data_IF_356123800118
#
_entry.id   IF_356123800118
#
_cell.length_a   1.000
_cell.length_b   1.000
_cell.length_c   1.000
_cell.angle_alpha   90.00
_cell.angle_beta   90.00
_cell.angle_gamma   90.00
#
_symmetry.space_group_name_H-M   'P 1'
#
loop_
_entity.id
_entity.type
_entity.pdbx_description
1 polymer ?
#
# COMPACT_ATOMS: atom_id res chain seq x y z
N UNK A 1 21.53 -8.15 54.63
CA UNK A 1 22.92 -8.15 54.62
C UNK A 1 22.91 -7.91 52.75
N UNK A 2 23.71 -7.15 52.02
CA UNK A 2 24.53 -5.87 52.49
C UNK A 2 24.53 -5.14 51.40
N UNK A 3 23.79 -3.91 51.62
CA UNK A 3 24.36 -2.36 50.96
C UNK A 3 25.60 -2.31 50.16
N UNK A 4 25.76 -1.72 49.33
CA UNK A 4 26.31 -0.84 48.49
C UNK A 4 26.12 0.30 47.40
N UNK A 5 25.82 1.44 48.04
CA UNK A 5 25.45 3.13 47.73
C UNK A 5 27.24 3.28 47.60
N UNK A 6 26.68 3.69 45.94
CA UNK A 6 27.87 4.74 46.14
C UNK A 6 27.69 6.24 44.74
N UNK A 7 27.86 7.34 45.69
CA UNK A 7 27.48 8.63 44.84
C UNK A 7 28.87 8.97 44.86
N UNK A 8 28.73 10.31 43.55
CA UNK A 8 29.96 11.20 43.58
C UNK A 8 29.77 11.29 41.76
N UNK A 9 29.16 12.71 42.01
CA UNK A 9 29.74 14.14 41.74
C UNK A 9 30.16 15.07 40.79
N UNK A 10 29.57 16.05 40.47
CA UNK A 10 29.37 16.90 39.31
C UNK A 10 30.84 17.50 39.61
N UNK A 11 31.45 17.64 37.97
CA UNK A 11 32.26 18.88 38.03
C UNK A 11 32.03 19.33 36.87
N UNK A 12 31.85 20.59 36.84
CA UNK A 12 31.41 21.52 36.07
C UNK A 12 32.85 22.43 35.60
N UNK A 13 33.48 22.18 34.08
CA UNK A 13 34.68 22.86 33.45
C UNK A 13 33.76 24.07 32.65
N UNK A 14 33.77 25.22 32.63
CA UNK A 14 33.83 26.54 31.86
C UNK A 14 34.88 26.69 31.31
N UNK A 15 35.45 26.51 29.92
CA UNK A 15 35.87 27.63 29.58
C UNK A 15 35.80 28.51 28.57
N UNK A 16 35.47 29.67 28.84
CA UNK A 16 35.66 30.67 27.60
C UNK A 16 36.42 31.49 26.62
N UNK A 17 36.74 31.29 25.62
CA UNK A 17 37.84 31.94 24.65
C UNK A 17 37.40 32.73 23.76
N UNK A 18 37.53 34.21 24.55
CA UNK A 18 37.10 35.53 23.55
C UNK A 18 38.69 35.40 22.83
N UNK A 19 37.98 35.37 20.78
CA UNK A 19 38.74 35.74 20.37
C UNK A 19 38.50 36.82 19.28
N UNK A 20 38.54 38.35 19.03
CA UNK A 20 38.65 39.63 18.61
C UNK A 20 38.37 39.77 17.22
N UNK A 21 37.47 40.62 16.96
CA UNK A 21 36.99 40.98 15.33
C UNK A 21 38.52 41.91 15.01
N UNK A 22 38.63 41.64 13.64
CA UNK A 22 39.06 42.61 12.54
C UNK A 22 38.57 42.54 11.60
N UNK A 23 37.85 43.52 11.11
CA UNK A 23 37.17 43.90 10.06
C UNK A 23 38.89 44.46 8.85
N UNK A 24 38.28 44.28 7.68
CA UNK A 24 38.85 44.39 6.55
C UNK A 24 38.00 44.58 5.51
N UNK A 25 37.20 45.33 4.77
CA UNK A 25 36.55 45.45 4.06
C UNK A 25 37.14 45.68 2.68
N UNK A 26 37.65 44.90 1.14
CA UNK A 26 37.05 46.28 0.53
C UNK A 26 35.85 45.50 -1.12
N UNK A 27 35.70 46.35 -1.24
CA UNK A 27 34.35 45.90 -2.02
C UNK A 27 35.00 45.43 -3.25
N UNK A 28 34.25 44.12 -4.26
CA UNK A 28 33.84 43.97 -5.61
C UNK A 28 32.44 43.17 -5.66
N UNK A 29 32.18 43.93 -6.40
CA UNK A 29 30.67 43.93 -7.29
C UNK A 29 31.12 42.19 -7.79
N UNK A 30 30.26 41.06 -7.41
CA UNK A 30 29.92 39.98 -7.92
C UNK A 30 29.09 39.48 -7.39
N UNK A 31 27.79 39.36 -8.51
CA UNK A 31 26.09 39.01 -7.81
C UNK A 31 26.64 37.55 -8.07
N UNK A 32 26.55 37.14 -6.75
CA UNK A 32 25.68 35.30 -6.37
C UNK A 32 24.37 35.39 -6.57
N UNK A 33 24.39 34.54 -7.66
CA UNK A 33 22.80 33.52 -8.56
C UNK A 33 23.08 32.66 -7.72
N UNK A 34 22.06 32.67 -6.56
CA UNK A 34 21.41 31.61 -5.90
C UNK A 34 20.89 30.82 -7.10
N UNK A 35 21.52 29.54 -6.84
CA UNK A 35 21.16 28.18 -8.14
C UNK A 35 19.93 28.05 -7.56
N UNK A 36 19.25 28.51 -8.81
CA UNK A 36 17.42 27.90 -9.35
C UNK A 36 18.25 27.24 -9.67
N UNK A 37 18.64 25.65 -9.17
CA UNK A 37 18.46 24.22 -10.08
C UNK A 37 17.21 24.32 -10.03
N UNK A 38 16.58 24.42 -11.68
CA UNK A 38 15.72 23.15 -12.11
C UNK A 38 16.38 21.98 -12.33
N UNK A 39 15.31 21.27 -11.47
CA UNK A 39 15.71 19.67 -11.55
C UNK A 39 15.53 19.02 -12.94
N UNK A 40 16.70 19.38 -13.87
CA UNK A 40 16.61 19.07 -15.40
C UNK A 40 15.95 17.44 -15.30
N UNK A 41 14.81 17.66 -16.14
CA UNK A 41 14.35 16.33 -16.21
C UNK A 41 15.48 15.49 -16.73
N UNK A 42 15.62 14.21 -16.21
CA UNK A 42 16.19 12.81 -16.51
C UNK A 42 16.85 12.38 -17.99
N UNK A 43 18.09 12.81 -18.40
CA UNK A 43 18.29 11.92 -19.54
C UNK A 43 18.00 10.97 -19.41
N UNK A 44 17.62 10.09 -19.74
CA UNK A 44 17.52 8.81 -20.31
C UNK A 44 18.23 8.42 -21.89
N UNK A 45 19.16 7.36 -21.66
CA UNK A 45 19.53 6.84 -22.68
C UNK A 45 19.56 5.16 -22.92
N UNK A 46 19.43 4.95 -24.25
CA UNK A 46 19.42 3.21 -24.47
C UNK A 46 20.85 2.95 -24.11
N UNK A 47 22.25 3.55 -23.58
CA UNK A 47 22.83 3.02 -22.73
C UNK A 47 23.05 2.59 -21.62
N UNK A 48 23.27 1.15 -21.06
CA UNK A 48 23.04 0.52 -19.85
C UNK A 48 23.92 0.23 -19.47
N UNK A 49 25.25 0.43 -19.88
CA UNK A 49 26.35 0.37 -19.02
C UNK A 49 26.55 0.64 -17.65
N UNK A 50 27.35 -0.38 -16.93
CA UNK A 50 27.96 0.46 -15.34
C UNK A 50 26.57 -0.66 -14.42
N UNK A 51 26.60 0.13 -13.01
CA UNK A 51 25.83 -0.91 -12.02
C UNK A 51 24.18 -0.09 -12.32
N UNK A 52 23.32 -1.13 -11.64
CA UNK A 52 22.22 -0.76 -11.36
C UNK A 52 21.89 -1.28 -9.55
N UNK A 53 21.52 -0.44 -8.59
CA UNK A 53 21.28 -0.86 -7.58
C UNK A 53 19.59 -0.70 -7.49
N UNK A 54 18.96 -1.47 -6.83
CA UNK A 54 17.58 -1.54 -6.52
C UNK A 54 17.19 -1.62 -5.19
N UNK A 55 16.22 -1.20 -4.70
CA UNK A 55 15.69 -1.66 -3.27
C UNK A 55 14.41 -1.29 -3.10
N UNK A 56 13.79 -2.47 -2.38
CA UNK A 56 12.49 -2.74 -1.99
C UNK A 56 11.87 -3.56 -2.68
N UNK A 57 12.62 -4.13 -3.92
CA UNK A 57 11.88 -5.31 -4.92
C UNK A 57 12.58 -6.92 -3.92
N UNK A 58 11.48 -7.38 -3.89
CA UNK A 58 12.11 -8.67 -3.75
C UNK A 58 11.71 -10.01 -4.32
N UNK A 59 12.26 -10.59 -5.27
CA UNK A 59 12.46 -11.64 -5.78
C UNK A 59 12.71 -12.77 -5.46
N UNK A 60 11.40 -13.07 -4.04
CA UNK A 60 11.80 -14.29 -3.63
C UNK A 60 10.84 -15.18 -3.60
N UNK A 61 9.75 -15.31 -4.30
CA UNK A 61 8.94 -15.72 -5.02
C UNK A 61 9.27 -15.98 -6.46
N UNK A 62 8.17 -16.86 -7.24
CA UNK A 62 8.82 -17.26 -8.67
C UNK A 62 8.33 -16.28 -9.48
N UNK A 63 7.21 -15.47 -9.13
CA UNK A 63 6.62 -14.27 -9.88
C UNK A 63 7.77 -12.94 -9.93
N UNK A 64 8.19 -12.28 -8.53
CA UNK A 64 9.72 -11.72 -8.18
C UNK A 64 10.70 -12.55 -9.38
N UNK A 65 10.88 -13.46 -9.24
CA UNK A 65 12.48 -14.05 -9.73
C UNK A 65 11.89 -13.77 -11.27
N UNK A 66 11.20 -14.59 -11.70
CA UNK A 66 11.30 -14.36 -12.84
C UNK A 66 11.03 -12.92 -13.99
N UNK A 67 10.62 -11.80 -13.00
CA UNK A 67 10.36 -10.81 -13.74
C UNK A 67 11.86 -10.18 -13.59
N UNK A 68 12.30 -10.24 -12.24
CA UNK A 68 13.35 -9.66 -12.18
C UNK A 68 14.63 -10.17 -12.91
N UNK A 69 15.11 -11.61 -13.72
CA UNK A 69 15.41 -12.13 -14.20
C UNK A 69 15.92 -11.88 -15.54
N UNK A 70 14.02 -11.74 -16.03
CA UNK A 70 14.09 -10.87 -16.89
C UNK A 70 14.70 -9.99 -17.57
N UNK A 71 14.27 -8.52 -16.57
CA UNK A 71 14.89 -7.29 -16.44
C UNK A 71 16.27 -7.45 -16.55
N UNK A 72 16.85 -7.72 -15.53
CA UNK A 72 17.98 -8.04 -15.70
C UNK A 72 18.86 -8.19 -16.73
N UNK A 73 18.44 -9.38 -17.70
CA UNK A 73 18.90 -9.92 -18.71
C UNK A 73 18.22 -8.65 -20.06
N UNK A 74 17.82 -8.03 -20.03
CA UNK A 74 17.23 -6.70 -20.97
C UNK A 74 18.11 -5.51 -19.88
N UNK A 75 18.50 -5.30 -19.43
CA UNK A 75 19.88 -3.92 -19.14
C UNK A 75 20.95 -4.75 -19.31
N UNK A 76 21.69 -5.98 -19.56
CA UNK A 76 22.84 -6.40 -20.05
C UNK A 76 23.61 -5.27 -21.19
N UNK A 77 25.42 -4.56 -20.54
CA UNK A 77 25.82 -5.33 -20.00
C UNK A 77 25.76 -4.53 -18.51
N UNK A 78 24.66 -3.65 -18.12
CA UNK A 78 24.78 -3.08 -16.91
C UNK A 78 24.58 -4.35 -15.77
N UNK A 79 25.51 -4.27 -14.51
CA UNK A 79 25.40 -4.99 -13.00
C UNK A 79 23.98 -4.81 -12.87
N UNK A 80 23.33 -5.68 -11.73
CA UNK A 80 22.23 -5.04 -11.39
C UNK A 80 22.51 -5.84 -9.71
N UNK A 81 22.62 -5.30 -8.98
CA UNK A 81 22.47 -5.46 -7.64
C UNK A 81 20.92 -5.21 -6.69
N UNK A 82 20.35 -6.00 -5.95
CA UNK A 82 19.56 -5.88 -5.47
C UNK A 82 19.64 -5.92 -3.52
N UNK A 83 18.92 -4.80 -2.93
CA UNK A 83 18.34 -4.52 -1.85
C UNK A 83 17.15 -5.21 -1.38
N UNK A 84 17.01 -6.12 -0.66
CA UNK A 84 15.47 -6.80 -0.52
C UNK A 84 14.50 -6.42 0.86
N UNK A 85 15.38 -5.35 0.78
CA UNK A 85 14.68 -4.50 2.27
C UNK A 85 13.60 -3.66 1.95
N UNK A 86 12.59 -3.87 2.48
CA UNK A 86 11.41 -2.77 2.46
C UNK A 86 11.48 -1.53 2.53
N UNK A 87 10.98 -0.83 1.63
CA UNK A 87 11.05 1.02 1.84
C UNK A 87 11.12 1.74 3.17
N UNK A 88 11.87 2.91 3.09
CA UNK A 88 12.04 2.95 4.99
C UNK A 88 11.52 4.34 4.21
N UNK A 89 10.76 5.45 4.62
CA UNK A 89 10.28 7.01 3.91
C UNK A 89 11.94 7.88 4.64
N UNK A 90 12.19 7.38 6.19
CA UNK A 90 13.18 8.00 6.90
C UNK A 90 14.62 7.90 6.40
N UNK A 91 15.16 6.18 6.48
CA UNK A 91 16.43 5.86 5.63
C UNK A 91 16.48 6.60 4.61
N UNK A 92 15.67 6.84 3.41
CA UNK A 92 15.57 7.06 2.40
C UNK A 92 15.52 8.61 2.26
N UNK A 93 15.14 9.62 2.83
CA UNK A 93 15.13 10.97 3.06
C UNK A 93 16.67 10.90 3.51
N UNK A 94 17.34 10.25 4.74
CA UNK A 94 18.95 10.23 4.53
C UNK A 94 19.80 10.10 3.59
N UNK A 95 19.08 8.36 2.99
CA UNK A 95 20.22 8.59 2.42
C UNK A 95 20.16 9.76 1.18
N UNK A 96 19.21 10.15 0.63
CA UNK A 96 18.94 11.48 -0.74
C UNK A 96 19.46 12.54 0.35
N UNK A 97 19.93 13.19 0.88
CA UNK A 97 20.27 13.88 2.02
C UNK A 97 22.06 14.11 1.71
N UNK A 98 22.60 12.77 1.76
CA UNK A 98 24.06 12.53 1.83
C UNK A 98 24.31 11.89 0.36
N UNK A 99 23.52 11.91 -0.89
CA UNK A 99 23.58 11.24 -2.05
C UNK A 99 24.27 10.13 -2.47
N UNK A 100 23.50 8.89 -1.59
CA UNK A 100 23.60 8.16 -1.44
C UNK A 100 22.41 6.72 -1.88
N UNK A 101 21.61 6.91 -2.80
CA UNK A 101 20.68 6.80 -2.86
C UNK A 101 20.34 5.62 -3.70
N UNK A 102 19.69 3.97 -3.78
CA UNK A 102 19.69 3.43 -4.99
C UNK A 102 19.44 4.06 -5.95
N UNK A 103 19.88 3.64 -7.04
CA UNK A 103 18.97 3.71 -8.60
C UNK A 103 17.46 3.51 -8.84
N UNK A 104 17.18 2.68 -8.31
CA UNK A 104 15.75 2.17 -8.27
C UNK A 104 15.47 1.94 -7.03
N UNK A 105 13.70 2.22 -6.60
CA UNK A 105 13.26 2.20 -4.91
C UNK A 105 11.72 1.68 -6.35
N UNK A 106 11.71 0.20 -5.00
CA UNK A 106 10.07 0.13 -5.40
C UNK A 106 9.54 0.58 -3.83
N UNK A 107 8.34 1.26 -3.82
CA UNK A 107 7.63 1.97 -2.99
C UNK A 107 5.83 1.91 -3.11
N UNK A 108 4.99 2.17 -2.11
CA UNK A 108 3.35 1.79 -2.04
C UNK A 108 3.79 3.28 -3.76
N UNK A 109 2.81 3.06 -4.41
CA UNK A 109 2.12 4.07 -4.87
C UNK A 109 1.51 5.02 -4.24
N UNK A 110 0.84 5.31 -3.13
CA UNK A 110 0.42 6.17 -2.32
C UNK A 110 1.33 7.19 -2.36
N UNK A 111 2.72 6.98 -1.40
CA UNK A 111 3.56 7.77 -1.25
C UNK A 111 4.64 8.52 -2.82
N UNK A 112 4.29 7.82 -3.96
CA UNK A 112 4.79 8.57 -4.73
C UNK A 112 4.66 10.10 -5.46
N UNK A 113 3.48 10.47 -5.08
CA UNK A 113 3.29 12.04 -5.04
C UNK A 113 4.57 12.92 -4.44
N UNK A 114 4.32 12.50 -3.12
CA UNK A 114 4.98 13.03 -1.70
C UNK A 114 6.43 12.66 -2.46
N UNK A 115 6.74 12.00 -2.30
CA UNK A 115 8.41 11.70 -3.05
C UNK A 115 8.73 12.55 -4.28
N UNK A 116 7.67 12.71 -4.77
CA UNK A 116 7.77 13.68 -6.18
C UNK A 116 7.92 15.13 -5.57
N UNK A 117 7.00 15.78 -4.57
CA UNK A 117 7.22 16.76 -4.34
C UNK A 117 7.86 17.75 -3.41
N UNK A 118 8.49 16.59 -2.79
CA UNK A 118 9.75 16.86 -2.17
C UNK A 118 10.97 16.96 -2.93
N UNK A 119 10.69 16.45 -4.56
CA UNK A 119 12.10 16.40 -5.25
C UNK A 119 12.97 15.26 -5.28
N UNK A 120 12.46 14.16 -4.48
CA UNK A 120 13.47 12.63 -4.21
C UNK A 120 13.56 11.98 -4.99
N UNK A 121 12.53 11.59 -5.92
CA UNK A 121 12.45 11.30 -7.24
C UNK A 121 12.11 12.28 -8.65
N UNK A 122 12.60 11.48 -9.53
CA UNK A 122 12.56 12.25 -11.11
C UNK A 122 11.25 11.97 -11.86
N UNK A 123 10.87 12.49 -12.72
CA UNK A 123 9.15 12.23 -13.40
C UNK A 123 10.26 11.03 -14.47
N UNK A 124 9.27 10.42 -14.79
CA UNK A 124 10.01 9.36 -16.21
C UNK A 124 9.18 9.31 -17.35
N UNK A 125 8.39 10.76 -17.58
CA UNK A 125 7.65 11.10 -19.01
C UNK A 125 9.18 10.33 -20.32
N UNK A 126 9.79 10.66 -20.01
CA UNK A 126 11.34 10.75 -21.18
C UNK A 126 11.82 9.41 -20.92
N UNK A 127 11.70 8.77 -19.43
CA UNK A 127 11.83 7.18 -19.67
C UNK A 127 10.84 6.49 -20.29
N UNK A 128 9.80 6.80 -20.49
CA UNK A 128 8.42 6.01 -20.94
C UNK A 128 8.26 5.76 -22.65
N UNK A 129 8.58 7.34 -22.91
CA UNK A 129 8.86 7.53 -24.15
C UNK A 129 10.29 7.32 -25.07
N UNK A 130 11.03 6.79 -24.11
CA UNK A 130 12.31 6.43 -24.86
C UNK A 130 11.96 4.89 -25.14
N UNK A 131 11.42 4.24 -24.12
CA UNK A 131 11.04 2.23 -24.49
C UNK A 131 9.33 2.36 -25.15
N UNK A 132 9.28 3.60 -25.70
CA UNK A 132 8.04 3.43 -26.47
C UNK A 132 6.62 3.41 -25.81
N UNK A 133 6.32 3.29 -24.56
CA UNK A 133 5.43 3.00 -23.52
C UNK A 133 4.70 4.19 -23.59
N UNK A 134 3.01 3.73 -23.41
CA UNK A 134 2.32 4.91 -22.70
C UNK A 134 2.01 4.69 -21.88
N UNK A 135 1.68 4.87 -20.54
CA UNK A 135 1.28 4.68 -19.21
C UNK A 135 -0.15 4.09 -18.94
N UNK A 136 -0.58 5.54 -20.09
CA UNK A 136 -2.41 5.93 -19.84
C UNK A 136 -2.28 4.38 -20.61
N UNK A 137 -2.02 3.72 -21.34
CA UNK A 137 -3.24 2.61 -22.35
C UNK A 137 -1.71 1.21 -21.20
N UNK A 138 -1.11 1.43 -21.08
CA UNK A 138 -0.37 -0.09 -20.49
C UNK A 138 -1.10 0.12 -18.74
N UNK A 139 -1.28 0.55 -18.54
CA UNK A 139 -1.93 0.66 -16.86
C UNK A 139 -3.02 0.65 -16.54
N UNK A 140 -3.76 0.48 -15.29
CA UNK A 140 -5.04 0.72 -15.16
C UNK A 140 -5.42 2.54 -15.16
N UNK A 141 -6.20 2.97 -15.42
CA UNK A 141 -6.42 4.22 -14.75
C UNK A 141 -5.85 4.53 -13.38
N UNK A 142 -6.55 3.79 -12.21
CA UNK A 142 -6.66 4.36 -11.03
C UNK A 142 -4.98 4.00 -11.00
N UNK A 143 -4.25 3.09 -11.38
CA UNK A 143 -2.88 2.89 -11.05
C UNK A 143 -2.26 3.98 -11.76
N UNK A 144 -2.29 4.32 -12.92
CA UNK A 144 -1.32 5.52 -13.27
C UNK A 144 -1.48 6.84 -12.71
N UNK A 145 -3.00 7.05 -11.91
CA UNK A 145 -3.34 8.46 -11.34
C UNK A 145 -2.20 8.57 -9.96
N UNK A 146 -2.49 7.56 -9.59
CA UNK A 146 -1.43 7.34 -8.17
C UNK A 146 0.01 7.33 -8.10
N UNK A 147 0.41 7.21 -9.62
CA UNK A 147 2.05 7.76 -9.99
C UNK A 147 2.19 9.50 -10.39
N UNK A 148 1.18 9.92 -10.70
CA UNK A 148 0.94 11.05 -11.64
C UNK A 148 1.31 12.39 -10.16
N UNK A 149 2.19 13.26 -10.15
CA UNK A 149 1.87 14.36 -9.57
C UNK A 149 2.27 15.92 -10.76
N UNK A 150 1.65 16.63 -10.72
CA UNK A 150 1.88 18.18 -11.76
C UNK A 150 1.51 17.64 -12.94
N UNK A 151 1.06 16.56 -13.45
CA UNK A 151 0.84 16.31 -14.61
C UNK A 151 1.84 15.45 -15.37
N UNK A 152 2.62 15.26 -14.73
CA UNK A 152 4.15 14.24 -14.86
C UNK A 152 4.18 13.21 -13.80
N UNK A 153 4.58 11.52 -14.62
CA UNK A 153 4.50 10.24 -14.21
C UNK A 153 5.69 10.13 -13.50
N UNK A 154 5.99 9.66 -12.30
CA UNK A 154 6.89 9.91 -11.32
C UNK A 154 7.30 7.93 -10.94
N UNK A 155 6.51 7.32 -11.36
CA UNK A 155 6.78 6.03 -11.17
C UNK A 155 5.91 4.85 -12.32
N UNK A 156 6.49 3.34 -11.97
CA UNK A 156 5.79 2.67 -12.62
C UNK A 156 5.32 1.38 -12.10
N UNK A 157 3.88 1.45 -12.86
CA UNK A 157 3.09 0.61 -11.59
C UNK A 157 2.99 -0.57 -11.64
N UNK A 158 3.27 -1.21 -10.48
CA UNK A 158 3.06 -2.53 -10.50
C UNK A 158 2.03 -3.11 -9.71
N UNK A 159 1.64 -4.22 -9.72
CA UNK A 159 0.46 -4.91 -8.99
C UNK A 159 -0.88 -4.00 -9.11
N UNK A 160 -2.00 -3.97 -9.18
CA UNK A 160 -3.05 -3.74 -9.07
C UNK A 160 -4.16 -4.72 -7.65
N UNK A 161 -3.48 -4.39 -6.55
CA UNK A 161 -4.61 -5.67 -5.64
C UNK A 161 -5.82 -5.11 -5.23
N UNK A 162 -6.90 -5.22 -5.66
CA UNK A 162 -8.41 -5.02 -5.10
C UNK A 162 -8.37 -5.98 -4.30
N UNK A 163 -9.32 -5.22 -3.00
CA UNK A 163 -9.85 -5.53 -1.71
C UNK A 163 -11.36 -6.42 -1.94
N UNK A 164 -11.55 -7.23 -1.30
CA UNK A 164 -12.82 -8.16 -1.13
C UNK A 164 -12.97 -8.34 0.40
N UNK A 165 -14.27 -9.02 0.53
CA UNK A 165 -15.19 -9.71 1.39
C UNK A 165 -14.48 -10.96 1.09
N UNK A 166 -13.49 -11.58 2.33
CA UNK A 166 -13.82 -13.43 2.10
C UNK A 166 -14.39 -14.07 3.63
N UNK A 167 -15.21 -14.80 3.36
CA UNK A 167 -16.24 -15.39 4.22
C UNK A 167 -15.97 -16.90 4.62
N UNK A 168 -16.20 -17.39 5.68
CA UNK A 168 -16.14 -18.71 6.24
C UNK A 168 -17.53 -19.37 6.41
N UNK A 169 -17.70 -19.93 5.28
CA UNK A 169 -19.01 -20.85 5.39
C UNK A 169 -19.14 -21.57 6.54
N UNK A 170 -18.30 -22.12 7.42
CA UNK A 170 -18.66 -22.80 8.62
C UNK A 170 -18.90 -22.08 9.77
N UNK A 171 -18.84 -20.77 9.86
CA UNK A 171 -18.98 -20.00 11.02
C UNK A 171 -20.32 -19.68 10.50
N UNK A 172 -20.33 -19.14 9.25
CA UNK A 172 -21.24 -18.26 8.64
C UNK A 172 -23.09 -18.91 8.85
N UNK A 173 -23.20 -20.60 8.51
CA UNK A 173 -23.99 -21.53 8.62
C UNK A 173 -23.98 -21.66 10.46
N UNK A 174 -23.07 -21.78 11.02
CA UNK A 174 -22.76 -22.51 12.51
C UNK A 174 -23.71 -20.72 13.15
N UNK A 175 -23.74 -19.90 12.81
CA UNK A 175 -24.71 -18.60 13.26
C UNK A 175 -25.90 -18.06 12.65
N UNK A 176 -26.12 -18.74 11.65
CA UNK A 176 -27.73 -18.54 10.64
C UNK A 176 -27.49 -16.94 9.90
N UNK A 177 -26.12 -16.92 9.68
CA UNK A 177 -25.61 -16.08 8.46
C UNK A 177 -25.78 -16.40 6.95
N UNK A 178 -26.59 -15.56 6.24
CA UNK A 178 -26.30 -15.32 4.80
C UNK A 178 -25.34 -14.44 4.10
N UNK A 179 -24.56 -15.10 3.30
CA UNK A 179 -23.96 -13.76 2.25
C UNK A 179 -24.44 -12.66 2.09
N UNK A 180 -26.00 -12.71 1.69
CA UNK A 180 -26.69 -11.38 1.50
C UNK A 180 -26.61 -10.25 2.96
N UNK A 181 -26.33 -11.06 3.85
CA UNK A 181 -26.02 -10.49 5.13
C UNK A 181 -24.65 -9.59 5.21
N UNK A 182 -23.90 -9.97 4.32
CA UNK A 182 -22.32 -9.51 4.22
C UNK A 182 -22.27 -8.60 3.19
N UNK A 183 -23.31 -8.05 2.25
CA UNK A 183 -23.58 -6.88 1.35
C UNK A 183 -22.90 -5.86 2.27
N UNK A 184 -21.79 -4.92 1.88
CA UNK A 184 -21.28 -3.66 2.18
C UNK A 184 -22.30 -2.73 2.01
N UNK A 185 -22.98 -2.79 0.65
CA UNK A 185 -24.26 -1.53 0.94
C UNK A 185 -25.20 -1.32 1.96
N UNK A 186 -25.15 -2.36 2.87
CA UNK A 186 -25.83 -2.65 3.81
C UNK A 186 -24.83 -2.49 5.27
N UNK A 187 -24.37 -1.45 5.60
CA UNK A 187 -23.56 -1.51 6.86
C UNK A 187 -24.17 -2.18 8.12
N UNK A 188 -25.73 -1.86 8.23
CA UNK A 188 -25.88 -2.38 10.04
C UNK A 188 -26.53 -4.01 9.94
N UNK A 189 -26.66 -4.47 8.33
CA UNK A 189 -26.84 -5.83 8.47
C UNK A 189 -25.24 -6.68 8.75
N UNK A 190 -24.39 -5.59 8.05
CA UNK A 190 -22.80 -6.24 8.91
C UNK A 190 -22.44 -6.62 10.05
N UNK A 191 -23.02 -5.20 10.97
CA UNK A 191 -22.86 -5.28 12.41
C UNK A 191 -23.64 -5.96 12.57
N UNK A 192 -24.86 -6.58 12.31
CA UNK A 192 -25.74 -7.75 13.14
C UNK A 192 -25.33 -8.95 12.69
N UNK A 193 -24.50 -9.45 11.49
CA UNK A 193 -24.16 -10.46 11.04
C UNK A 193 -22.97 -10.55 11.71
N UNK A 194 -21.90 -9.76 11.89
CA UNK A 194 -20.89 -9.77 12.80
C UNK A 194 -21.29 -10.37 14.34
N UNK A 195 -22.31 -9.55 15.09
CA UNK A 195 -22.72 -9.98 15.87
C UNK A 195 -23.07 -11.32 16.32
N UNK A 196 -23.74 -11.92 15.57
CA UNK A 196 -24.17 -13.09 15.11
C UNK A 196 -23.45 -14.26 15.45
N UNK A 197 -21.72 -13.81 14.43
CA UNK A 197 -20.85 -14.58 14.15
C UNK A 197 -19.91 -14.76 15.46
N UNK A 198 -19.93 -13.73 16.07
CA UNK A 198 -18.48 -13.40 17.17
C UNK A 198 -18.99 -14.47 18.43
N UNK A 199 -17.88 -15.11 18.77
CA UNK A 199 -17.85 -16.16 19.76
C UNK A 199 -16.77 -15.37 20.61
N UNK A 200 -16.69 -15.52 22.67
CA UNK A 200 -16.04 -15.37 23.02
C UNK A 200 -15.99 -16.60 23.75
N UNK A 201 -14.63 -17.29 25.11
CA UNK A 201 -14.86 -17.57 25.95
C UNK A 201 -13.78 -17.07 26.67
N UNK A 202 -15.10 -17.29 28.27
CA UNK A 202 -14.24 -15.94 29.53
C UNK A 202 -13.36 -15.16 29.02
N UNK A 203 -14.20 -14.78 28.59
CA UNK A 203 -14.47 -12.89 28.41
C UNK A 203 -13.06 -12.81 27.34
N UNK A 204 -12.68 -13.54 26.39
CA UNK A 204 -12.16 -13.38 25.21
C UNK A 204 -12.54 -13.61 24.27
N UNK A 205 -12.19 -13.49 22.86
CA UNK A 205 -12.82 -13.63 21.61
C UNK A 205 -11.84 -15.01 21.54
N UNK A 206 -13.02 -15.65 20.60
CA UNK A 206 -12.75 -16.89 19.84
C UNK A 206 -13.33 -17.24 18.60
N UNK A 207 -13.78 -16.44 18.06
CA UNK A 207 -14.27 -16.39 16.43
C UNK A 207 -14.33 -14.47 16.60
N UNK A 208 -13.85 -13.75 15.99
CA UNK A 208 -14.09 -12.93 15.20
C UNK A 208 -15.28 -12.86 14.37
N UNK A 209 -16.45 -12.08 14.24
CA UNK A 209 -17.30 -11.71 13.07
C UNK A 209 -17.27 -11.38 12.19
N UNK A 210 -16.81 -10.31 11.94
CA UNK A 210 -16.72 -9.44 10.72
C UNK A 210 -14.94 -8.88 11.32
N UNK A 211 -14.06 -8.65 10.76
CA UNK A 211 -12.85 -8.18 10.46
C UNK A 211 -12.56 -7.39 9.04
N UNK A 212 -12.73 -6.15 9.19
CA UNK A 212 -12.88 -4.95 8.56
C UNK A 212 -11.20 -4.56 8.17
N UNK A 213 -9.89 -5.18 8.74
CA UNK A 213 -9.13 -4.98 8.75
C UNK A 213 -8.25 -3.54 9.31
N UNK A 214 -8.68 -2.88 10.05
CA UNK A 214 -8.97 -1.83 11.16
C UNK A 214 -7.67 -1.71 11.68
N UNK A 215 -6.29 -0.65 11.68
CA UNK A 215 -7.06 0.74 11.38
C UNK A 215 -6.39 1.04 9.88
N UNK A 216 -5.29 0.25 9.22
CA UNK A 216 -4.67 0.14 7.66
C UNK A 216 -5.19 0.33 6.42
N UNK A 217 -6.71 -0.21 6.67
CA UNK A 217 -7.82 -0.18 5.68
C UNK A 217 -8.91 0.43 5.70
N UNK A 218 -8.63 1.40 7.27
CA UNK A 218 -10.17 2.50 6.86
C UNK A 218 -10.39 3.18 5.85
N UNK A 219 -9.58 4.02 4.93
CA UNK A 219 -9.43 4.70 3.86
C UNK A 219 -10.78 4.00 3.03
N UNK A 220 -10.39 2.58 2.56
CA UNK A 220 -11.44 1.63 2.27
C UNK A 220 -12.85 2.09 2.92
N UNK A 221 -12.95 1.74 3.52
CA UNK A 221 -14.68 2.29 4.58
C UNK A 221 -15.14 3.66 4.12
N UNK A 222 -14.15 4.51 4.47
CA UNK A 222 -14.52 6.03 3.66
C UNK A 222 -14.90 5.86 2.43
N UNK A 223 -14.59 5.31 1.69
CA UNK A 223 -15.05 5.26 0.37
C UNK A 223 -16.62 4.49 0.42
N UNK A 224 -16.72 3.60 0.97
CA UNK A 224 -17.59 2.50 1.40
C UNK A 224 -19.06 3.40 1.32
N UNK A 225 -18.65 4.68 2.61
CA UNK A 225 -19.54 5.57 2.88
C UNK A 225 -19.78 7.03 1.64
N UNK A 226 -19.11 6.42 0.63
CA UNK A 226 -19.33 7.74 -0.05
C UNK A 226 -18.38 8.89 0.38
N UNK A 227 -17.36 8.74 1.29
CA UNK A 227 -16.50 9.42 1.93
C UNK A 227 -15.39 9.32 1.09
N UNK A 228 -14.02 10.24 1.33
CA UNK A 228 -12.69 10.10 1.02
C UNK A 228 -11.58 10.89 1.74
N UNK A 229 -10.75 10.10 1.80
CA UNK A 229 -9.24 10.94 2.69
C UNK A 229 -8.68 11.99 1.92
N UNK A 230 -9.47 12.36 0.88
CA UNK A 230 -8.96 13.98 0.25
C UNK A 230 -9.80 14.49 -1.57
N UNK A 231 -9.83 15.11 -1.68
CA UNK A 231 -10.33 15.62 -2.22
C UNK A 231 -9.29 15.71 -4.03
N UNK A 232 -9.86 16.05 -4.78
CA UNK A 232 -9.65 15.56 -6.33
C UNK A 232 -8.02 16.12 -6.73
N UNK A 233 -7.77 17.23 -5.29
CA UNK A 233 -6.86 18.00 -5.71
C UNK A 233 -5.59 17.93 -4.54
N UNK A 234 -5.68 16.69 -3.60
CA UNK A 234 -4.86 15.99 -2.91
C UNK A 234 -5.36 16.75 -1.57
N UNK A 235 -6.21 17.53 -1.34
CA UNK A 235 -5.84 18.39 -0.27
C UNK A 235 -7.36 17.30 0.57
N UNK A 236 -6.44 16.89 2.35
CA UNK A 236 -6.89 16.48 3.12
C UNK A 236 -8.56 16.79 3.10
N UNK A 237 -9.48 16.20 3.58
CA UNK A 237 -11.22 16.02 3.88
C UNK A 237 -11.72 14.63 4.82
N UNK A 238 -10.55 14.95 5.78
CA UNK A 238 -10.64 13.85 6.60
C UNK A 238 -11.91 14.02 7.66
N UNK A 239 -12.33 15.28 8.03
CA UNK A 239 -13.52 15.31 8.91
C UNK A 239 -14.80 15.87 8.17
N UNK A 240 -14.85 15.63 7.00
CA UNK A 240 -16.42 15.47 6.16
C UNK A 240 -17.05 14.40 6.69
N UNK A 241 -18.74 14.76 6.60
CA UNK A 241 -19.57 13.93 7.53
C UNK A 241 -19.91 12.40 6.96
N UNK A 242 -19.91 11.91 5.66
CA UNK A 242 -19.34 10.69 5.34
C UNK A 242 -18.30 9.99 5.86
N UNK A 243 -17.43 10.60 6.27
CA UNK A 243 -16.04 9.63 7.07
C UNK A 243 -16.32 9.74 7.98
N UNK A 244 -17.35 10.63 9.01
CA UNK A 244 -17.77 10.74 10.20
C UNK A 244 -18.51 9.09 10.59
N UNK A 245 -19.48 9.28 9.71
CA UNK A 245 -21.12 8.33 9.67
C UNK A 245 -19.68 7.08 9.31
N UNK A 246 -18.58 6.99 8.21
CA UNK A 246 -17.71 5.80 8.25
C UNK A 246 -17.34 5.58 9.72
N UNK A 247 -16.92 6.05 10.13
CA UNK A 247 -15.39 6.07 11.39
C UNK A 247 -16.69 5.87 12.75
N UNK A 248 -17.90 6.16 13.03
CA UNK A 248 -18.58 5.89 13.70
C UNK A 248 -19.39 4.50 13.60
N UNK A 249 -19.88 3.89 12.48
CA UNK A 249 -19.90 2.30 12.03
C UNK A 249 -18.79 1.60 11.95
N UNK A 250 -17.62 1.85 11.89
CA UNK A 250 -16.38 1.13 12.02
C UNK A 250 -16.55 0.68 14.18
N UNK A 251 -16.65 2.20 14.66
CA UNK A 251 -16.18 1.46 16.16
C UNK A 251 -17.53 1.00 16.69
N UNK A 252 -18.88 1.15 15.71
CA UNK A 252 -20.09 0.61 16.24
C UNK A 252 -19.55 -0.93 15.81
N UNK A 253 -19.02 -1.35 14.78
CA UNK A 253 -18.79 -2.45 14.40
C UNK A 253 -18.23 -3.30 15.66
N UNK A 254 -16.59 -2.79 15.98
CA UNK A 254 -15.84 -3.24 16.89
C UNK A 254 -16.45 -3.31 18.07
N UNK A 255 -17.32 -2.43 18.65
CA UNK A 255 -18.00 -2.81 19.99
C UNK A 255 -18.95 -4.04 19.67
N UNK A 256 -19.75 -3.90 19.15
CA UNK A 256 -20.60 -5.57 18.56
C UNK A 256 -19.58 -6.71 18.94
N UNK A 257 -18.49 -6.84 19.40
CA UNK A 257 -17.99 -7.49 19.19
C UNK A 257 -16.70 -7.66 20.25
N UNK A 258 -16.95 -6.93 21.33
CA UNK A 258 -16.07 -7.33 22.44
C UNK A 258 -15.21 -6.08 22.32
N UNK A 259 -15.11 -5.01 21.50
CA UNK A 259 -14.13 -3.74 21.69
C UNK A 259 -12.90 -4.12 20.48
N UNK A 260 -12.41 -2.77 20.31
CA UNK A 260 -10.67 -2.78 19.70
C UNK A 260 -10.10 -3.87 20.10
N UNK A 261 -9.99 -3.61 21.48
CA UNK A 261 -8.51 -3.65 22.20
C UNK A 261 -8.56 -5.27 22.46
N UNK A 262 -9.70 -5.60 22.44
CA UNK A 262 -10.09 -7.58 22.61
C UNK A 262 -9.35 -8.34 20.98
N UNK A 263 -10.72 -7.47 20.43
CA UNK A 263 -10.51 -8.19 18.47
C UNK A 263 -8.95 -7.97 18.41
N UNK A 264 -8.26 -6.77 18.69
CA UNK A 264 -7.04 -6.83 18.43
C UNK A 264 -5.52 -7.96 18.38
N UNK A 265 -6.38 -7.85 20.30
CA UNK A 265 -5.46 -9.03 20.65
C UNK A 265 -5.15 -10.35 20.34
N UNK A 266 -6.62 -10.54 20.00
CA UNK A 266 -7.27 -12.03 19.32
C UNK A 266 -6.41 -12.14 17.51
N UNK A 267 -6.79 -11.02 16.73
CA UNK A 267 -6.22 -11.31 15.37
C UNK A 267 -4.78 -11.15 15.71
N UNK A 268 -3.78 -10.24 16.39
CA UNK A 268 -2.31 -10.37 16.40
C UNK A 268 -1.85 -11.89 16.90
N UNK A 269 -2.81 -12.93 17.31
CA UNK A 269 -2.60 -14.44 17.91
C UNK A 269 -2.55 -15.25 16.49
N UNK A 270 -3.06 -14.81 15.40
CA UNK A 270 -4.16 -15.41 14.28
C UNK A 270 -2.66 -16.21 13.49
N UNK A 271 -2.28 -17.53 13.02
CA UNK A 271 -1.61 -17.71 11.54
C UNK A 271 -2.26 -17.54 10.70
N UNK A 272 -1.92 -16.07 9.94
CA UNK A 272 -2.76 -15.59 9.24
C UNK A 272 -2.09 -16.34 7.40
N UNK A 273 -0.73 -16.67 7.70
CA UNK A 273 -0.12 -17.36 6.58
C UNK A 273 0.37 -18.70 6.71
N UNK A 274 -0.16 -19.28 7.66
CA UNK A 274 0.26 -20.91 7.60
C UNK A 274 -0.83 -21.38 7.36
N UNK A 275 -0.40 -23.24 8.04
CA UNK A 275 -1.50 -24.10 7.47
C UNK A 275 -2.63 -24.26 8.42
N UNK A 276 -2.84 -23.59 9.50
CA UNK A 276 -3.81 -23.41 10.57
C UNK A 276 -3.84 -21.97 10.64
N UNK A 277 -4.34 -21.66 9.38
CA UNK A 277 -5.04 -20.26 9.40
C UNK A 277 -6.17 -19.89 9.85
N UNK A 278 -7.04 -18.53 10.14
CA UNK A 278 -8.05 -18.33 11.12
C UNK A 278 -9.59 -18.75 10.19
N UNK A 279 -9.27 -18.99 9.18
CA UNK A 279 -10.31 -19.90 8.20
C UNK A 279 -10.29 -21.37 8.45
N UNK A 280 -9.22 -22.50 8.92
CA UNK A 280 -8.75 -23.53 8.67
C UNK A 280 -9.70 -23.98 10.35
N UNK A 281 -8.94 -22.67 11.02
CA UNK A 281 -9.67 -22.79 13.01
C UNK A 281 -10.76 -22.35 12.78
N UNK A 282 -11.68 -21.63 11.93
CA UNK A 282 -12.94 -21.30 11.88
C UNK A 282 -13.22 -19.97 13.01
N UNK A 283 -11.74 -19.19 13.02
CA UNK A 283 -11.80 -18.16 14.16
C UNK A 283 -12.21 -16.97 13.38
N UNK A 284 -12.45 -16.33 12.47
CA UNK A 284 -13.13 -15.54 11.91
C UNK A 284 -14.38 -16.04 11.01
N UNK A 285 -15.88 -15.46 10.79
CA UNK A 285 -16.96 -15.13 10.17
C UNK A 285 -16.70 -14.52 8.59
N UNK A 286 -16.06 -13.21 8.64
CA UNK A 286 -15.78 -12.82 7.72
C UNK A 286 -14.73 -11.73 7.63
N UNK A 287 -14.10 -11.41 6.63
CA UNK A 287 -12.63 -10.36 6.83
C UNK A 287 -12.60 -10.28 5.39
N UNK A 288 -11.92 -8.78 5.27
CA UNK A 288 -11.24 -7.67 4.12
C UNK A 288 -10.16 -7.89 3.98
N UNK A 289 -9.87 -8.79 2.84
CA UNK A 289 -8.49 -9.45 2.35
C UNK A 289 -8.24 -8.54 0.74
N UNK A 290 -7.24 -8.52 0.63
CA UNK A 290 -6.69 -8.37 -0.54
C UNK A 290 -7.00 -9.87 -1.21
N UNK A 291 -7.63 -9.57 -3.13
CA UNK A 291 -7.92 -10.51 -3.58
C UNK A 291 -6.31 -11.61 -3.28
N UNK A 292 -5.32 -11.86 -2.97
CA UNK A 292 -4.47 -12.08 -3.36
C UNK A 292 -4.13 -13.01 -2.40
N UNK A 293 -5.00 -12.67 -1.17
CA UNK A 293 -4.87 -13.81 -0.25
C UNK A 293 -5.51 -15.01 -0.47
N UNK A 294 -6.67 -14.88 -1.92
CA UNK A 294 -6.93 -16.42 -2.09
C UNK A 294 -5.73 -17.24 -2.30
N UNK A 295 -4.63 -16.82 -3.03
CA UNK A 295 -3.23 -17.28 -2.89
C UNK A 295 -2.83 -18.05 -1.58
N UNK A 296 -2.92 -17.50 -0.34
CA UNK A 296 -2.79 -18.34 0.32
C UNK A 296 -3.62 -19.33 0.97
N UNK A 297 -4.62 -19.37 1.25
CA UNK A 297 -5.69 -20.18 1.47
C UNK A 297 -5.86 -20.95 0.20
N UNK A 298 -5.64 -21.47 -0.80
CA UNK A 298 -5.37 -21.82 -1.98
C UNK A 298 -4.50 -23.24 -1.41
N UNK A 299 -3.16 -23.33 -0.69
CA UNK A 299 -2.18 -23.92 -0.03
C UNK A 299 -3.04 -25.06 1.50
N UNK A 300 -4.50 -24.56 1.23
CA UNK A 300 -5.67 -24.93 2.42
C UNK A 300 -7.13 -25.55 2.38
N UNK A 301 -6.48 -25.84 0.89
CA UNK A 301 -7.91 -25.77 0.01
C UNK A 301 -8.79 -26.65 0.57
N UNK A 302 -8.51 -28.01 0.79
CA UNK A 302 -9.57 -29.00 1.65
C UNK A 302 -9.71 -28.78 3.23
N UNK A 303 -8.91 -28.06 3.50
CA UNK A 303 -10.05 -27.51 5.19
C UNK A 303 -10.31 -25.82 5.10
N UNK A 304 -10.56 -25.63 3.87
CA UNK A 304 -11.47 -24.01 3.77
C UNK A 304 -12.84 -24.47 3.13
N UNK A 305 -13.57 -23.56 3.95
CA UNK A 305 -14.67 -23.44 3.09
C UNK A 305 -15.50 -22.14 2.64
N UNK A 306 -14.99 -21.46 1.68
CA UNK A 306 -15.14 -20.37 1.68
C UNK A 306 -16.13 -19.46 0.54
N UNK A 307 -16.39 -18.16 0.64
CA UNK A 307 -16.91 -17.38 -0.08
C UNK A 307 -16.96 -15.76 -0.25
N UNK A 308 -16.49 -15.45 -1.60
CA UNK A 308 -16.36 -13.97 -1.43
C UNK A 308 -17.40 -13.25 -1.77
N UNK A 309 -17.12 -12.31 -1.31
CA UNK A 309 -18.30 -11.36 -1.11
C UNK A 309 -18.24 -9.49 -2.17
N UNK A 310 -18.28 -9.03 -3.16
CA UNK A 310 -17.73 -7.96 -3.45
C UNK A 310 -17.99 -7.08 -2.93
N UNK A 311 -16.58 -5.61 -2.46
CA UNK A 311 -17.73 -4.39 -1.85
C UNK A 311 -17.86 -3.77 -2.93
N UNK A 312 -19.03 -2.84 -1.91
CA UNK A 312 -20.01 -2.00 -2.42
C UNK A 312 -19.99 -0.89 -1.71
N UNK A 313 -20.04 0.23 -2.28
CA UNK A 313 -20.84 1.99 -1.74
C UNK A 313 -22.03 1.86 -0.90
N UNK A 314 -22.76 2.03 -0.07
CA UNK A 314 -23.78 2.44 0.31
C UNK A 314 -25.19 2.61 -0.38
N UNK A 315 -24.41 2.83 -1.43
CA UNK A 315 -25.59 3.63 -2.58
C UNK A 315 -25.67 2.64 -3.74
N UNK A 316 -25.05 1.06 -3.21
CA UNK A 316 -24.92 -0.55 -4.12
C UNK A 316 -24.08 -0.33 -5.46
N UNK A 317 -23.31 0.69 -5.80
CA UNK A 317 -22.20 0.69 -6.48
C UNK A 317 -21.27 -0.31 -6.20
N UNK A 318 -20.75 -1.13 -7.18
CA UNK A 318 -19.58 -1.88 -7.02
C UNK A 318 -18.27 -1.12 -6.92
N UNK A 319 -17.13 -1.36 -5.75
CA UNK A 319 -16.07 -0.44 -5.31
C UNK A 319 -14.93 -1.75 -5.36
N UNK A 320 -14.20 -1.80 -6.51
CA UNK A 320 -12.68 -1.89 -6.45
C UNK A 320 -11.60 -1.35 -5.93
N UNK A 321 -11.55 -1.10 -4.50
CA UNK A 321 -10.63 -0.35 -3.66
C UNK A 321 -9.32 -1.58 -4.00
N UNK A 322 -8.50 -0.80 -4.92
CA UNK A 322 -6.96 -1.49 -5.63
C UNK A 322 -5.61 -0.28 -4.47
N UNK A 323 -4.73 -1.17 -3.86
CA UNK A 323 -3.42 -1.17 -3.38
C UNK A 323 -2.51 -1.49 -4.70
N UNK A 324 -0.97 -1.19 -4.37
CA UNK A 324 -0.06 -1.86 -5.07
C UNK A 324 1.09 -1.22 -4.95
N UNK A 325 2.46 -1.21 -5.76
CA UNK A 325 3.83 -0.61 -5.67
C UNK A 325 3.91 -0.04 -6.65
N UNK A 326 5.15 0.74 -6.80
CA UNK A 326 5.55 1.22 -8.33
C UNK A 326 6.84 1.15 -7.98
N UNK A 327 7.77 1.41 -9.06
CA UNK A 327 9.21 1.62 -8.86
C UNK A 327 9.52 2.63 -9.30
N UNK A 328 10.41 3.28 -8.81
CA UNK A 328 10.62 5.23 -8.38
C UNK A 328 12.29 5.30 -8.53
N UNK A 329 12.63 6.15 -9.83
CA UNK A 329 14.12 6.00 -9.55
C UNK A 329 14.34 7.90 -8.94
N UNK A 330 14.98 7.58 -7.85
CA UNK A 330 15.87 8.88 -6.98
C UNK A 330 16.28 9.84 -8.29
N UNK A 331 16.11 11.29 -7.54
CA UNK A 331 16.49 12.30 -8.22
C UNK A 331 18.17 12.48 -8.36
N UNK A 332 18.82 11.74 -7.23
CA UNK A 332 20.49 11.58 -6.89
C UNK A 332 20.86 10.05 -7.80
N UNK A 333 19.98 9.57 -8.56
CA UNK A 333 20.29 7.90 -8.84
C UNK A 333 21.85 8.12 -9.59
N UNK A 334 22.47 7.07 -9.44
CA UNK A 334 23.77 7.77 -10.40
C UNK A 334 23.78 6.53 -11.79
N UNK A 335 22.98 5.77 -12.36
CA UNK A 335 22.33 4.90 -13.11
C UNK A 335 20.65 5.02 -13.34
N UNK A 336 20.16 6.24 -13.81
CA UNK A 336 18.63 6.10 -13.93
C UNK A 336 18.61 5.68 -14.96
N UNK A 337 19.41 5.88 -16.53
CA UNK A 337 19.24 4.89 -17.42
C UNK A 337 18.76 3.37 -17.53
N UNK A 338 19.94 2.39 -16.79
CA UNK A 338 19.50 1.32 -16.53
C UNK A 338 18.32 1.02 -15.74
N UNK A 339 18.35 2.03 -14.33
CA UNK A 339 16.74 1.56 -13.78
C UNK A 339 15.15 1.84 -14.59
N UNK A 340 15.58 2.83 -15.29
CA UNK A 340 14.31 3.13 -16.14
C UNK A 340 13.86 1.99 -17.25
N UNK A 341 15.08 1.04 -17.86
CA UNK A 341 15.42 0.08 -18.51
C UNK A 341 14.78 -1.12 -17.75
N UNK A 342 15.14 -1.24 -16.53
CA UNK A 342 15.19 -2.30 -16.06
C UNK A 342 12.98 -2.67 -15.40
N UNK A 343 13.06 -1.07 -14.98
CA UNK A 343 11.00 -0.69 -14.40
C UNK A 343 10.52 -1.35 -15.38
N UNK A 344 10.56 -0.55 -16.66
CA UNK A 344 9.60 -1.04 -17.93
C UNK A 344 9.97 -2.29 -18.04
N UNK A 345 10.94 -3.03 -18.01
CA UNK A 345 10.98 -4.07 -18.27
C UNK A 345 10.29 -5.58 -17.44
N UNK A 346 11.00 -4.92 -16.52
CA UNK A 346 10.10 -5.79 -15.19
C UNK A 346 8.86 -5.95 -14.93
N UNK A 347 7.91 -4.74 -15.95
CA UNK A 347 6.04 -4.38 -15.55
C UNK A 347 6.16 -4.59 -17.05
N UNK A 348 6.65 -5.20 -18.15
CA UNK A 348 6.00 -5.41 -19.70
C UNK A 348 4.85 -6.51 -19.63
N UNK A 349 4.57 -6.75 -20.28
CA UNK A 349 3.57 -7.91 -20.90
C UNK A 349 4.43 -9.29 -20.98
N UNK A 350 5.44 -9.33 -21.54
CA UNK A 350 6.26 -10.66 -21.31
C UNK A 350 6.77 -11.10 -20.45
N UNK A 351 7.33 -10.21 -19.07
CA UNK A 351 7.53 -10.27 -18.21
C UNK A 351 6.24 -10.97 -17.25
N UNK A 352 5.34 -10.42 -17.47
CA UNK A 352 4.34 -10.66 -16.58
C UNK A 352 3.69 -11.72 -17.02
N UNK A 353 3.80 -12.32 -18.51
CA UNK A 353 3.35 -14.15 -19.15
C UNK A 353 4.30 -15.06 -18.54
N UNK A 354 6.08 -14.38 -18.26
CA UNK A 354 6.58 -15.61 -17.78
C UNK A 354 6.58 -15.46 -16.05
N UNK A 355 5.87 -14.54 -15.52
CA UNK A 355 5.42 -14.78 -14.06
C UNK A 355 4.58 -15.64 -14.01
N UNK A 356 3.76 -15.64 -15.25
CA UNK A 356 2.31 -16.51 -14.98
C UNK A 356 2.54 -17.86 -14.98
N UNK A 357 3.48 -18.01 -15.97
CA UNK A 357 4.40 -19.45 -16.74
C UNK A 357 4.95 -19.74 -15.21
N UNK A 358 5.66 -19.28 -14.55
CA UNK A 358 6.27 -19.79 -13.49
C UNK A 358 5.53 -19.95 -11.92
N UNK A 359 4.21 -18.96 -11.82
CA UNK A 359 3.25 -19.45 -11.21
C UNK A 359 2.63 -20.30 -11.35
N UNK A 360 2.16 -20.90 -12.97
CA UNK A 360 1.61 -21.97 -13.41
C UNK A 360 2.52 -23.44 -12.93
N UNK A 361 3.56 -23.31 -12.86
CA UNK A 361 4.65 -24.47 -12.49
C UNK A 361 4.71 -24.93 -10.98
N UNK A 362 4.65 -23.65 -10.29
CA UNK A 362 4.64 -23.62 -8.61
C UNK A 362 3.43 -24.07 -8.33
N UNK A 363 2.11 -23.62 -8.71
CA UNK A 363 0.87 -24.20 -8.70
C UNK A 363 0.74 -25.79 -8.42
N UNK A 364 1.26 -26.65 -9.97
CA UNK A 364 1.02 -27.71 -10.37
C UNK A 364 2.18 -28.62 -9.45
N UNK A 365 3.52 -28.20 -9.36
CA UNK A 365 4.48 -28.59 -8.43
C UNK A 365 3.81 -28.68 -6.62
N UNK A 366 3.07 -27.77 -6.02
CA UNK A 366 2.20 -27.41 -4.85
C UNK A 366 0.78 -28.10 -4.66
N UNK A 367 0.22 -28.33 -5.81
CA UNK A 367 -1.12 -28.98 -5.72
C UNK A 367 -1.94 -28.27 -5.62
N UNK A 368 -1.73 -26.63 -5.51
CA UNK A 368 -2.39 -25.76 -5.11
C UNK A 368 -3.14 -25.14 -6.25
N UNK A 369 -4.26 -24.00 -6.31
CA UNK A 369 -4.67 -23.27 -7.32
C UNK A 369 -4.24 -22.26 -7.85
N UNK A 370 -4.30 -21.97 -9.38
CA UNK A 370 -3.81 -21.02 -9.79
C UNK A 370 -5.05 -19.33 -9.80
N UNK A 371 -4.62 -18.55 -9.13
CA UNK A 371 -5.53 -17.64 -9.17
C UNK A 371 -5.40 -16.07 -9.50
N UNK A 372 -4.55 -16.49 -11.06
CA UNK A 372 -3.82 -15.25 -11.88
C UNK A 372 -2.98 -14.46 -10.74
N UNK A 373 -2.71 -13.47 -12.10
CA UNK A 373 -1.85 -12.02 -11.08
C UNK A 373 -2.87 -11.19 -11.35
N UNK A 374 -2.68 -10.20 -10.15
CA UNK A 374 -3.15 -8.48 -10.92
C UNK A 374 -2.10 -7.63 -10.55
N UNK A 375 -1.43 -7.23 -12.06
CA UNK A 375 -0.46 -6.81 -12.03
C UNK A 375 0.32 -5.34 -12.25
N UNK A 376 -1.67 -4.80 -12.38
CA UNK A 376 -1.83 -3.03 -12.93
C UNK A 376 -1.60 -3.31 -14.35
N UNK A 377 -1.39 -3.92 -15.14
CA UNK A 377 -2.02 -3.78 -16.80
C UNK A 377 -3.03 -4.72 -17.05
N UNK A 378 -4.00 -4.44 -17.50
CA UNK A 378 -5.10 -5.21 -18.04
C UNK A 378 -4.75 -5.67 -19.10
N UNK A 379 -3.83 -5.65 -20.28
CA UNK A 379 -3.42 -6.85 -21.31
C UNK A 379 -2.89 -8.00 -20.44
N UNK A 380 -2.06 -7.28 -19.48
CA UNK A 380 -1.30 -8.58 -18.62
C UNK A 380 -1.98 -9.75 -17.96
N UNK A 381 -3.47 -8.76 -17.27
CA UNK A 381 -4.06 -9.15 -16.39
C UNK A 381 -4.63 -10.47 -16.97
N UNK A 382 -5.34 -10.00 -18.52
CA UNK A 382 -5.95 -10.90 -19.26
C UNK A 382 -5.21 -12.01 -19.64
N UNK A 383 -3.76 -11.66 -20.05
CA UNK A 383 -3.08 -12.44 -21.34
C UNK A 383 -2.90 -13.62 -20.05
N UNK A 384 -2.39 -13.58 -18.79
CA UNK A 384 -1.97 -14.29 -17.78
C UNK A 384 -3.26 -15.40 -17.18
N UNK A 385 -4.60 -14.30 -16.88
CA UNK A 385 -6.02 -15.36 -17.13
C UNK A 385 -6.00 -16.02 -17.70
N UNK A 386 -6.53 -15.95 -19.06
CA UNK A 386 -6.83 -16.77 -20.03
C UNK A 386 -6.06 -17.81 -20.09
N UNK A 387 -4.58 -17.81 -19.81
CA UNK A 387 -3.26 -18.72 -20.17
C UNK A 387 -3.47 -20.04 -19.30
N UNK A 388 -3.78 -19.25 -17.86
CA UNK A 388 -3.50 -19.80 -16.33
C UNK A 388 -4.23 -20.15 -15.63
N UNK A 389 -5.62 -19.47 -15.31
CA UNK A 389 -6.77 -19.90 -14.58
C UNK A 389 -7.60 -20.57 -15.67
N UNK A 390 -7.82 -21.80 -14.54
CA UNK A 390 -8.68 -22.03 -15.00
C UNK A 390 -9.34 -23.12 -13.92
N UNK A 391 -10.98 -23.77 -14.30
CA UNK A 391 -11.64 -24.12 -12.64
C UNK A 391 -10.90 -25.13 -12.51
N UNK A 392 -10.92 -24.94 -10.77
CA UNK A 392 -10.31 -25.30 -9.86
C UNK A 392 -10.33 -26.21 -9.57
N UNK A 393 -11.46 -26.74 -9.87
CA UNK A 393 -12.42 -28.60 -9.25
C UNK A 393 -12.79 -27.62 -7.70
N UNK A 394 -13.15 -26.83 -7.08
CA UNK A 394 -13.33 -25.94 -6.07
C UNK A 394 -14.38 -24.97 -6.43
N UNK A 395 -15.78 -25.31 -6.49
CA UNK A 395 -16.90 -23.79 -6.59
C UNK A 395 -16.73 -23.05 -5.69
N UNK A 396 -16.66 -22.68 -4.53
CA UNK A 396 -15.47 -22.02 -3.61
C UNK A 396 -14.93 -21.04 -3.95
N UNK A 397 -13.58 -21.88 -4.56
CA UNK A 397 -12.21 -20.84 -5.11
C UNK A 397 -12.39 -20.27 -6.49
N UNK A 398 -13.42 -21.65 -7.75
CA UNK A 398 -13.53 -21.01 -8.68
C UNK A 398 -14.60 -19.57 -8.30
N UNK A 399 -15.62 -19.36 -7.08
CA UNK A 399 -16.11 -18.08 -7.02
C UNK A 399 -15.60 -17.25 -6.34
N UNK A 400 -14.42 -17.42 -5.70
CA UNK A 400 -13.59 -16.30 -5.01
C UNK A 400 -12.83 -15.55 -6.21
N UNK A 401 -12.35 -16.02 -6.80
CA UNK A 401 -11.24 -16.18 -8.06
C UNK A 401 -12.10 -15.22 -8.70
N UNK A 402 -13.59 -15.21 -9.43
CA UNK A 402 -14.60 -14.48 -9.73
C UNK A 402 -15.16 -13.41 -9.71
N UNK A 403 -15.15 -13.35 -7.91
CA UNK A 403 -15.89 -12.22 -7.09
C UNK A 403 -14.28 -11.38 -7.43
N UNK A 404 -12.76 -11.76 -7.55
CA UNK A 404 -11.75 -11.04 -7.47
C UNK A 404 -11.35 -10.30 -8.96
N UNK A 405 -12.08 -10.71 -9.98
CA UNK A 405 -11.65 -10.49 -11.17
C UNK A 405 -12.80 -9.93 -11.74
N UNK A 406 -14.16 -9.85 -10.60
CA UNK A 406 -15.20 -8.53 -11.33
C UNK A 406 -14.59 -7.32 -10.64
N UNK A 407 -14.12 -6.92 -9.46
CA UNK A 407 -13.70 -5.73 -8.59
C UNK A 407 -11.99 -4.57 -9.68
N UNK A 408 -11.86 -5.28 -10.84
CA UNK A 408 -10.87 -4.74 -11.42
C UNK A 408 -11.64 -3.69 -12.19
N UNK A 409 -12.73 -3.65 -12.92
CA UNK A 409 -13.68 -3.04 -13.91
C UNK A 409 -14.24 -1.44 -12.48
N UNK A 410 -14.05 -1.78 -11.63
CA UNK A 410 -14.75 -0.57 -10.43
C UNK A 410 -13.37 -0.32 -9.91
N UNK A 411 -12.19 0.51 -10.27
CA UNK A 411 -11.28 1.01 -9.51
C UNK A 411 -11.57 2.60 -9.19
N UNK A 412 -11.15 2.22 -7.76
CA UNK A 412 -11.06 3.35 -6.67
C UNK A 412 -9.17 3.11 -5.97
N UNK A 413 -8.86 4.03 -5.53
CA UNK A 413 -7.76 4.34 -4.99
C UNK A 413 -8.16 5.23 -3.23
N UNK A 414 -6.57 5.01 -2.48
CA UNK A 414 -6.25 6.12 -1.69
C UNK A 414 -6.50 7.34 -2.02
N UNK A 415 -6.00 7.87 -3.35
CA UNK A 415 -6.29 9.41 -4.33
C UNK A 415 -3.94 9.22 -4.66
N UNK A 416 -3.76 10.71 -4.77
CA UNK A 416 -2.96 11.33 -5.06
C UNK A 416 -2.81 12.80 -4.52
N UNK A 417 -1.65 12.79 -3.59
CA UNK A 417 -1.85 13.80 -2.93
C UNK A 417 0.07 14.04 -2.02
N UNK A 418 0.36 15.24 -1.89
CA UNK A 418 2.13 15.39 -2.17
C UNK A 418 2.00 15.69 -0.69
N UNK A 419 1.15 15.44 0.16
CA UNK A 419 0.88 15.10 2.17
C UNK A 419 0.33 13.81 1.84
N UNK A 420 0.04 12.54 0.94
CA UNK A 420 -0.37 11.23 1.40
C UNK A 420 -0.24 10.82 2.28
N UNK A 421 1.08 10.66 2.50
CA UNK A 421 2.03 10.08 4.05
C UNK A 421 1.24 10.43 4.98
N UNK A 422 1.39 11.53 5.17
CA UNK A 422 0.86 12.80 6.23
C UNK A 422 -0.77 12.65 6.34
N UNK A 423 -1.29 12.36 5.36
CA UNK A 423 -3.03 11.94 5.52
C UNK A 423 -3.37 10.54 6.20
N UNK A 424 -2.61 9.44 5.45
CA UNK A 424 -2.87 8.53 5.85
C UNK A 424 -2.40 8.06 6.99
N UNK A 425 -1.17 8.55 7.87
CA UNK A 425 -0.89 8.68 9.45
C UNK A 425 -2.33 9.43 10.47
N UNK A 426 -2.52 10.44 9.59
CA UNK A 426 -3.23 11.11 10.80
C UNK A 426 -4.79 10.24 10.52
N UNK A 427 -5.11 9.76 9.56
CA UNK A 427 -6.44 9.13 9.54
C UNK A 427 -5.99 7.85 10.50
N UNK A 428 -4.64 6.98 9.81
CA UNK A 428 -4.42 5.64 10.74
C UNK A 428 -4.69 6.33 12.51
N UNK A 429 -4.07 6.86 12.99
CA UNK A 429 -4.42 7.36 14.71
C UNK A 429 -5.77 7.79 14.32
N UNK A 430 -6.78 8.23 13.76
CA UNK A 430 -8.09 8.97 14.03
C UNK A 430 -8.47 7.66 14.45
N UNK A 431 -8.69 6.63 13.74
CA UNK A 431 -9.33 6.01 13.75
C UNK A 431 -9.10 4.38 15.00
N UNK A 432 -7.17 4.39 15.21
CA UNK A 432 -7.08 3.64 16.61
C UNK A 432 -7.28 4.58 17.90
N UNK A 433 -7.76 5.95 17.85
CA UNK A 433 -8.11 6.64 18.97
C UNK A 433 -9.69 6.52 19.07
N UNK A 434 -10.31 6.26 18.31
CA UNK A 434 -11.96 6.48 18.52
C UNK A 434 -12.08 5.11 18.73
N UNK A 435 -11.20 3.94 17.96
CA UNK A 435 -11.62 2.54 18.18
C UNK A 435 -11.46 2.44 19.73
N UNK A 436 -10.60 2.94 20.03
CA UNK A 436 -10.07 2.35 21.78
C UNK A 436 -10.96 3.27 22.53
N UNK A 437 -11.86 3.91 22.21
CA UNK A 437 -13.44 5.51 22.71
C UNK A 437 -12.35 5.94 23.50
N UNK A 438 -10.98 6.61 23.26
CA UNK A 438 -10.35 7.78 23.94
C UNK A 438 -10.92 8.90 22.98
N UNK A 439 -11.20 8.93 22.23
CA UNK A 439 -12.42 10.38 21.49
C UNK A 439 -13.17 9.49 21.11
N UNK A 440 -14.45 10.73 20.39
CA UNK A 440 -15.38 10.60 19.66
C UNK A 440 -15.04 9.94 18.48
N UNK A 441 -15.33 9.53 17.26
CA UNK A 441 -15.06 9.82 15.89
C UNK A 441 -15.05 11.40 15.27
N UNK A 442 -15.96 12.56 15.31
CA UNK A 442 -16.37 13.58 14.77
C UNK A 442 -15.02 14.33 15.20
N UNK A 443 -14.56 14.48 16.62
CA UNK A 443 -13.53 14.85 17.42
C UNK A 443 -12.01 14.36 16.85
N UNK A 444 -12.36 12.64 16.78
CA UNK A 444 -10.87 12.37 16.12
C UNK A 444 -10.65 12.73 14.46
N UNK A 445 -11.68 12.27 13.93
CA UNK A 445 -11.58 12.84 12.44
C UNK A 445 -11.05 14.24 12.40
N UNK A 446 -11.66 15.48 13.22
CA UNK A 446 -11.19 16.85 13.36
C UNK A 446 -10.05 17.08 13.74
N UNK A 447 -9.47 16.39 14.70
CA UNK A 447 -7.98 16.81 14.85
C UNK A 447 -7.15 16.29 14.06
N UNK A 448 -7.57 15.11 13.35
CA UNK A 448 -6.76 14.59 11.75
C UNK A 448 -6.59 15.51 10.74
N UNK A 449 -7.90 15.98 10.57
CA UNK A 449 -7.88 17.12 9.34
C UNK A 449 -7.25 18.12 9.64
N UNK A 450 -7.01 18.88 10.98
CA UNK A 450 -6.33 19.69 11.28
C UNK A 450 -4.62 18.97 10.79
N UNK A 451 -4.21 18.17 11.69
CA UNK A 451 -2.98 17.76 11.14
C UNK A 451 -2.32 18.10 9.53
N UNK A 452 -3.46 17.26 8.86
CA UNK A 452 -3.42 16.61 8.14
C UNK A 452 -3.27 17.83 6.55
N UNK A 453 -3.98 18.98 7.11
CA UNK A 453 -4.09 20.20 6.51
C UNK A 453 -2.91 21.26 6.66
N UNK A 454 -2.19 21.00 7.50
CA UNK A 454 -1.28 21.87 7.81
C UNK A 454 0.05 20.95 7.38
N UNK A 455 0.42 19.41 7.25
CA UNK A 455 1.60 19.11 6.13
C UNK A 455 1.02 19.38 5.05
N UNK A 456 -0.51 19.40 4.40
CA UNK A 456 -0.83 19.95 3.11
C UNK A 456 -0.35 21.47 2.63
N UNK A 457 -0.59 22.04 3.27
CA UNK A 457 -0.40 23.33 3.34
C UNK A 457 1.14 23.47 3.29
N UNK A 458 2.07 22.53 3.83
CA UNK A 458 3.53 22.83 3.38
C UNK A 458 4.11 22.13 2.23
N UNK A 459 3.41 21.89 1.20
CA UNK A 459 3.47 21.12 0.23
C UNK A 459 3.63 22.48 -0.97
N UNK A 460 4.14 22.07 -1.99
CA UNK A 460 3.63 23.18 -3.25
C UNK A 460 2.42 22.98 -3.96
N UNK A 461 1.62 22.09 -4.02
CA UNK A 461 0.64 22.41 -3.95
C UNK A 461 -0.56 23.38 -2.83
N UNK A 462 0.00 23.22 -1.61
CA UNK A 462 -0.40 24.14 -0.51
C UNK A 462 -0.23 25.15 -0.59
N UNK A 463 1.18 25.64 -1.04
CA UNK A 463 1.42 26.80 -1.15
C UNK A 463 0.90 27.82 -2.39
N UNK A 464 0.18 27.10 -3.21
CA UNK A 464 -0.18 27.44 -4.70
C UNK A 464 -1.73 27.71 -4.35
N UNK A 465 -2.26 26.93 -3.76
CA UNK A 465 -3.90 27.30 -3.43
C UNK A 465 -4.30 28.14 -2.37
#
# INVERSE_FOLDING_TARGET
>A
MSTHRNKLSAAALSLSVLVALTACNPAASGGSAAPSGSAGAGSFSKDLSGSLKTSGFNPSDEVGKSRSDLATKAVSPATVTMDTTNFDAQKFSAQAASGQVPDLIQVDRSIVPTLADKGLIQPLDACYSLWGVDPATQYYPAATKSVTYNGKVYGVPQFFQTSMVIADKNVMQAAGVSTDQLDTSKPDQIVAAAQKMYKASGGKPSVVGFDADLPGSADLWLQVFGGSAMDANGKPTLDAAANVTALTWMKKLMDAQGGYAAIKSFKDSMDAFGNENQYVKNEVGAQTWGQWYINVLSATKDKVSVVGVPIKTTDGKALGYAGGTALAIPTAAKNPSAACAWAIKATSLDAWKAAGDARAKTVQEKNSINTGLFTGSPAADKAVRDAHVVPSGSADFDQLISTAYSTLDTTASFGSSPAGSSIKDALSNAVAVALSGEKDPATALKDAQATALRAWQQTSAGKNG
#
